data_IF_141990942921
#
_entry.id   IF_141990942921
#
_cell.length_a   1.000
_cell.length_b   1.000
_cell.length_c   1.000
_cell.angle_alpha   90.00
_cell.angle_beta   90.00
_cell.angle_gamma   90.00
#
_symmetry.space_group_name_H-M   'P 1'
#
loop_
_entity.id
_entity.type
_entity.pdbx_description
1 polymer ?
#
# COMPACT_ATOMS: atom_id res chain seq x y z
N UNK A 1 -18.71 -6.11 2.33
CA UNK A 1 -17.07 -6.24 2.21
C UNK A 1 -16.35 -5.70 3.45
N UNK A 2 -15.72 -6.96 4.69
CA UNK A 2 -15.14 -6.15 5.32
C UNK A 2 -13.70 -5.40 5.09
N UNK A 3 -13.40 -4.73 6.12
CA UNK A 3 -12.21 -4.01 5.29
C UNK A 3 -10.92 -4.45 5.22
N UNK A 4 -10.40 -5.96 6.07
CA UNK A 4 -9.30 -6.50 5.38
C UNK A 4 -9.43 -6.98 4.40
N UNK A 5 -10.30 -7.77 3.42
CA UNK A 5 -10.82 -8.32 2.53
C UNK A 5 -10.59 -7.27 1.39
N UNK A 6 -10.98 -5.80 1.61
CA UNK A 6 -10.44 -4.74 0.90
C UNK A 6 -9.46 -4.51 0.25
N UNK A 7 -8.67 -4.45 1.96
CA UNK A 7 -7.04 -4.03 1.66
C UNK A 7 -6.36 -5.21 1.08
N UNK A 8 -7.28 -6.30 1.27
CA UNK A 8 -6.04 -7.55 0.45
C UNK A 8 -6.10 -7.18 -0.79
N UNK A 9 -7.70 -7.19 -1.63
CA UNK A 9 -7.56 -6.62 -2.99
C UNK A 9 -7.25 -5.73 -3.70
N UNK A 10 -6.95 -4.43 -2.59
CA UNK A 10 -6.33 -3.44 -3.59
C UNK A 10 -4.84 -3.68 -3.82
N UNK A 11 -3.94 -4.47 -2.45
CA UNK A 11 -2.88 -4.84 -2.88
C UNK A 11 -2.63 -5.78 -3.84
N UNK A 12 -3.42 -6.48 -4.24
CA UNK A 12 -3.38 -7.63 -5.16
C UNK A 12 -3.41 -7.23 -6.41
N UNK A 13 -4.28 -5.75 -6.49
CA UNK A 13 -4.75 -5.12 -8.60
C UNK A 13 -3.46 -4.30 -8.22
N UNK A 14 -2.81 -3.58 -7.68
CA UNK A 14 -1.17 -2.57 -7.42
C UNK A 14 -0.52 -3.46 -7.84
N UNK A 15 0.07 -4.47 -6.93
CA UNK A 15 0.75 -5.31 -6.93
C UNK A 15 0.70 -5.76 -8.45
N UNK A 16 -0.22 -5.92 -9.02
CA UNK A 16 0.02 -6.83 -10.39
C UNK A 16 0.34 -5.39 -11.25
N UNK A 17 -0.33 -4.16 -10.99
CA UNK A 17 -0.13 -3.15 -12.17
C UNK A 17 1.25 -3.04 -12.10
N UNK A 18 2.08 -2.39 -11.12
CA UNK A 18 3.58 -2.81 -10.60
C UNK A 18 4.13 -4.09 -11.53
N UNK A 19 3.85 -4.64 -11.06
CA UNK A 19 5.15 -5.96 -11.47
C UNK A 19 4.61 -6.61 -12.89
N UNK A 20 3.60 -6.55 -13.25
CA UNK A 20 3.74 -6.57 -14.99
C UNK A 20 3.85 -5.15 -15.74
N UNK A 21 3.89 -4.54 -15.01
CA UNK A 21 4.19 -2.94 -16.04
C UNK A 21 6.17 -3.11 -16.86
N UNK A 22 5.65 -2.80 -18.29
CA UNK A 22 6.97 -3.15 -19.32
C UNK A 22 7.81 -1.96 -18.44
N UNK A 23 7.52 -0.76 -17.92
CA UNK A 23 8.09 0.42 -17.50
C UNK A 23 7.70 1.21 -16.15
N UNK A 24 7.66 0.63 -15.04
CA UNK A 24 7.14 1.03 -13.93
C UNK A 24 7.42 2.52 -13.33
N UNK A 25 6.09 3.01 -12.93
CA UNK A 25 6.44 4.23 -12.87
C UNK A 25 6.33 5.11 -11.37
N UNK A 26 7.23 5.87 -10.93
CA UNK A 26 6.96 6.40 -9.46
C UNK A 26 6.01 5.86 -8.54
N UNK A 27 4.96 6.27 -9.31
CA UNK A 27 3.10 6.31 -8.88
C UNK A 27 2.69 5.18 -8.36
N UNK A 28 3.11 4.04 -9.54
CA UNK A 28 2.94 2.58 -9.31
C UNK A 28 3.40 2.16 -8.22
N UNK A 29 4.52 2.44 -8.21
CA UNK A 29 5.59 1.70 -6.95
C UNK A 29 4.71 2.36 -5.70
N UNK A 30 4.79 3.58 -5.97
CA UNK A 30 4.05 4.48 -4.21
C UNK A 30 2.79 3.75 -3.94
N UNK A 31 1.58 3.66 -5.45
CA UNK A 31 0.56 3.09 -5.20
C UNK A 31 0.58 1.58 -4.45
N UNK A 32 1.29 0.69 -5.11
CA UNK A 32 1.55 -0.86 -4.47
C UNK A 32 2.34 -1.36 -3.10
N UNK A 33 3.34 0.03 -2.65
CA UNK A 33 3.57 -0.21 -1.29
C UNK A 33 2.95 0.96 -0.27
N UNK A 34 1.77 1.24 -0.94
CA UNK A 34 1.12 2.49 0.05
C UNK A 34 -0.41 0.91 0.42
N UNK A 35 -0.80 0.50 -0.86
CA UNK A 35 -1.61 -0.71 -0.60
C UNK A 35 -1.04 -1.79 0.75
N UNK A 36 0.49 -2.55 0.35
CA UNK A 36 0.89 -3.01 0.93
C UNK A 36 0.88 -2.78 2.40
N UNK A 37 0.89 -1.60 2.76
CA UNK A 37 1.44 -0.88 4.10
C UNK A 37 0.09 -0.94 4.80
N UNK A 38 -1.28 -0.78 4.21
CA UNK A 38 -2.72 -0.38 4.60
C UNK A 38 -2.76 -1.75 4.56
N UNK A 39 -3.04 -2.87 3.98
CA UNK A 39 -3.45 -4.67 4.08
C UNK A 39 -2.46 -5.05 5.44
N UNK A 40 -1.20 -4.62 5.80
CA UNK A 40 -0.18 -5.32 6.94
C UNK A 40 -0.88 -4.66 8.01
N UNK A 41 -1.55 -3.22 8.14
CA UNK A 41 -1.51 -2.75 9.63
C UNK A 41 -3.17 -3.11 9.24
N UNK A 42 -4.16 -3.10 8.34
CA UNK A 42 -5.39 -3.65 8.98
C UNK A 42 -5.45 -5.13 9.28
N UNK A 43 -4.17 -6.29 8.67
CA UNK A 43 -4.03 -7.42 9.22
C UNK A 43 -3.53 -7.68 10.19
N UNK A 44 -2.64 -6.63 11.37
CA UNK A 44 -2.28 -6.24 12.54
C UNK A 44 -2.69 -5.59 13.77
N UNK A 45 -3.98 -4.70 12.73
CA UNK A 45 -4.37 -3.43 14.04
C UNK A 45 -2.97 -2.67 14.60
N UNK A 46 -2.20 -2.39 14.00
CA UNK A 46 -0.95 -1.39 14.26
C UNK A 46 -0.64 -0.16 13.19
N UNK A 47 -0.13 0.52 13.30
CA UNK A 47 0.26 1.73 12.36
C UNK A 47 1.24 0.80 11.72
N UNK A 48 1.44 1.53 10.81
CA UNK A 48 2.81 0.89 9.51
C UNK A 48 3.14 1.64 8.97
N UNK A 49 4.45 1.94 9.13
CA UNK A 49 4.90 3.11 8.21
C UNK A 49 6.21 2.08 7.19
N UNK A 50 6.27 2.77 5.54
CA UNK A 50 6.76 2.12 4.88
C UNK A 50 8.44 3.01 4.23
N UNK A 51 9.70 2.87 4.24
CA UNK A 51 10.87 3.61 3.35
C UNK A 51 11.07 3.25 2.53
N UNK A 52 10.49 3.90 1.21
CA UNK A 52 11.14 3.53 -0.19
C UNK A 52 12.63 4.20 -0.51
N UNK A 53 13.54 3.43 -0.30
CA UNK A 53 14.76 4.38 0.16
C UNK A 53 14.88 5.28 1.32
N UNK A 54 15.92 6.54 1.54
CA UNK A 54 15.85 6.99 2.47
C UNK A 54 14.47 7.59 2.74
N UNK A 55 13.76 7.61 2.07
CA UNK A 55 12.06 8.47 2.17
C UNK A 55 11.13 8.14 3.11
N UNK A 56 10.73 8.02 3.94
CA UNK A 56 9.30 7.74 4.54
C UNK A 56 7.92 8.15 4.19
N UNK A 57 7.15 6.81 4.35
CA UNK A 57 5.62 7.06 3.77
C UNK A 57 5.08 6.95 4.65
N UNK A 58 4.58 7.94 5.37
CA UNK A 58 3.63 7.83 6.45
C UNK A 58 2.14 8.18 6.15
N UNK A 59 1.38 7.40 6.41
CA UNK A 59 0.25 7.60 6.76
C UNK A 59 -0.68 8.33 7.93
N UNK A 60 -0.85 9.45 8.22
CA UNK A 60 -1.89 9.55 9.16
C UNK A 60 -3.17 9.15 9.54
N UNK A 61 -3.14 8.62 10.80
CA UNK A 61 -5.00 8.28 11.21
C UNK A 61 -5.87 8.93 11.08
N UNK A 62 -6.48 9.74 10.39
CA UNK A 62 -7.74 10.44 9.86
C UNK A 62 -7.50 11.79 9.75
N UNK A 63 -7.97 12.65 9.52
CA UNK A 63 -8.75 13.54 8.96
C UNK A 63 -9.85 14.03 8.21
N UNK A 64 -11.30 13.76 8.67
CA UNK A 64 -12.27 14.54 7.67
C UNK A 64 -12.80 13.69 6.63
#
# INVERSE_FOLDING_TARGET
MNARTRFREAFLQDSRRYLFAKEPTTEQLHAFVQSFADMVSSDRGEPVTVLIGKVPISRASGSL
#
